data_IF_626306916063
#
_entry.id   IF_626306916063
#
_cell.length_a   1.000
_cell.length_b   1.000
_cell.length_c   1.000
_cell.angle_alpha   90.00
_cell.angle_beta   90.00
_cell.angle_gamma   90.00
#
_symmetry.space_group_name_H-M   'P 1'
#
loop_
_entity.id
_entity.type
_entity.pdbx_description
1 polymer ?
#
# COMPACT_ATOMS: atom_id res chain seq x y z
N UNK A 1 12.41 12.25 -0.81
CA UNK A 1 13.30 10.91 0.64
C UNK A 1 12.74 11.48 1.84
N UNK A 2 12.34 11.09 3.13
CA UNK A 2 11.90 11.25 4.37
C UNK A 2 13.23 11.50 4.91
N UNK A 3 14.85 12.19 4.58
CA UNK A 3 15.98 11.82 5.29
C UNK A 3 16.38 12.48 6.35
N UNK A 4 15.20 13.91 6.90
CA UNK A 4 14.96 14.42 8.32
C UNK A 4 14.07 14.58 9.04
N UNK A 5 13.01 13.58 8.80
CA UNK A 5 11.55 13.30 9.55
C UNK A 5 11.94 12.59 10.60
N UNK A 6 11.64 12.78 11.89
CA UNK A 6 11.36 11.98 12.88
C UNK A 6 10.27 11.00 13.32
N UNK A 7 10.47 9.71 13.92
CA UNK A 7 9.30 8.89 13.91
C UNK A 7 8.08 9.78 14.78
N UNK A 8 8.61 10.79 15.58
CA UNK A 8 7.83 11.36 16.76
C UNK A 8 6.51 12.09 15.71
N UNK A 9 7.04 12.59 14.76
CA UNK A 9 6.26 13.78 13.67
C UNK A 9 5.42 12.89 13.32
N UNK A 10 5.57 12.17 12.32
CA UNK A 10 4.56 10.90 11.94
C UNK A 10 3.85 10.54 12.30
N UNK A 11 4.26 10.12 14.22
CA UNK A 11 3.00 9.81 15.04
C UNK A 11 1.97 10.48 15.32
N UNK A 12 2.10 12.34 15.27
CA UNK A 12 2.06 13.65 15.57
C UNK A 12 1.15 13.61 14.23
N UNK A 13 1.22 13.15 13.04
CA UNK A 13 0.70 13.85 11.85
C UNK A 13 -0.53 12.42 11.54
N UNK A 14 -0.41 11.77 12.23
CA UNK A 14 -1.21 10.55 12.22
C UNK A 14 -2.03 10.48 12.77
N UNK A 15 -2.16 10.96 14.37
CA UNK A 15 -2.70 11.73 15.43
C UNK A 15 -3.85 12.75 15.03
N UNK A 16 -3.89 13.52 13.81
CA UNK A 16 -4.56 14.56 13.79
C UNK A 16 -5.90 13.73 12.39
N UNK A 17 -5.23 12.37 12.29
CA UNK A 17 -6.17 11.19 11.49
C UNK A 17 -6.99 10.73 12.24
N UNK A 18 -6.53 10.32 13.40
CA UNK A 18 -7.25 9.21 13.87
C UNK A 18 -6.89 9.71 15.59
N UNK A 19 -7.79 9.15 16.29
CA UNK A 19 -7.16 9.37 18.15
C UNK A 19 -5.66 8.72 18.50
N UNK A 20 -5.67 9.21 19.29
CA UNK A 20 -3.77 9.02 19.47
C UNK A 20 -3.67 7.34 20.15
N UNK A 21 -5.16 6.93 20.60
CA UNK A 21 -5.36 5.61 21.65
C UNK A 21 -5.76 4.86 20.35
N UNK A 22 -5.76 5.23 19.20
CA UNK A 22 -5.67 4.37 18.02
C UNK A 22 -4.54 3.27 17.21
N UNK A 23 -3.24 4.51 17.71
CA UNK A 23 -2.25 4.03 17.35
C UNK A 23 -1.20 3.45 18.93
N UNK A 24 -0.89 1.91 18.50
CA UNK A 24 -0.77 0.92 18.86
C UNK A 24 0.83 0.84 19.08
N UNK A 25 1.61 0.63 18.05
CA UNK A 25 2.79 1.19 17.78
C UNK A 25 3.31 1.73 16.57
N UNK A 26 4.83 2.11 16.18
CA UNK A 26 5.49 2.71 15.38
C UNK A 26 6.90 2.16 15.18
N UNK A 27 6.96 2.12 13.86
CA UNK A 27 8.59 1.43 14.08
C UNK A 27 9.53 2.04 12.78
N UNK A 28 10.44 2.17 12.89
CA UNK A 28 11.28 2.92 11.00
C UNK A 28 11.33 1.23 10.87
N UNK A 29 11.29 1.37 9.52
CA UNK A 29 11.92 0.12 8.61
C UNK A 29 12.84 0.38 7.43
N UNK A 30 13.18 -0.60 6.80
CA UNK A 30 14.04 -0.41 5.88
C UNK A 30 13.80 0.92 4.57
N UNK A 31 14.69 1.33 4.38
CA UNK A 31 14.66 2.42 2.73
C UNK A 31 14.11 3.80 3.65
N UNK A 32 14.58 3.84 4.82
CA UNK A 32 13.99 5.21 5.14
C UNK A 32 12.53 5.38 5.99
N UNK A 33 11.56 4.00 6.00
CA UNK A 33 10.10 4.49 5.99
C UNK A 33 9.62 4.34 7.28
N UNK A 34 8.36 4.32 7.75
CA UNK A 34 7.84 4.37 9.27
C UNK A 34 6.32 3.24 8.66
N UNK A 35 6.57 2.69 9.40
CA UNK A 35 5.10 1.82 9.97
C UNK A 35 4.34 2.31 11.21
N UNK A 36 3.33 2.20 11.14
CA UNK A 36 2.51 3.17 12.12
C UNK A 36 1.22 1.78 12.34
N UNK A 37 1.18 0.63 13.05
CA UNK A 37 0.08 -0.28 13.47
C UNK A 37 -0.74 0.59 14.49
N UNK A 38 -1.97 -0.09 13.69
CA UNK A 38 -3.57 0.72 14.56
C UNK A 38 -3.78 -0.45 15.07
N UNK A 39 -4.95 -0.03 15.63
CA UNK A 39 -5.69 -1.14 16.89
C UNK A 39 -6.65 -1.96 16.05
N UNK A 40 -7.44 -1.45 14.84
CA UNK A 40 -7.92 -2.31 14.18
C UNK A 40 -7.68 -1.97 12.64
N UNK A 41 -8.13 -2.67 11.76
CA UNK A 41 -8.40 -3.10 10.67
C UNK A 41 -9.02 -1.60 9.72
N UNK A 42 -10.41 -1.22 10.34
CA UNK A 42 -11.01 -0.14 9.92
C UNK A 42 -10.94 0.66 9.74
N UNK A 43 -10.01 1.30 11.34
CA UNK A 43 -9.43 2.84 11.48
C UNK A 43 -8.68 2.80 10.12
N UNK A 44 -7.58 1.68 9.63
CA UNK A 44 -6.89 1.77 8.31
C UNK A 44 -7.89 2.30 7.72
N UNK A 45 -8.43 1.57 7.19
CA UNK A 45 -9.38 1.31 5.91
C UNK A 45 -10.26 3.66 5.79
N UNK A 46 -10.77 4.08 7.06
CA UNK A 46 -11.14 5.03 7.54
C UNK A 46 -9.89 6.09 7.07
N UNK A 47 -8.83 6.11 7.42
CA UNK A 47 -7.39 7.17 6.88
C UNK A 47 -7.46 6.74 5.81
N UNK A 48 -7.16 5.41 4.95
CA UNK A 48 -7.02 5.96 3.79
C UNK A 48 -8.28 6.22 2.89
N UNK A 49 -9.23 6.19 2.92
CA UNK A 49 -10.39 7.00 2.69
C UNK A 49 -10.17 8.73 2.78
N UNK A 50 -10.12 8.88 3.63
CA UNK A 50 -10.21 10.24 3.97
C UNK A 50 -8.77 11.17 2.82
N UNK A 51 -7.62 10.51 3.64
CA UNK A 51 -6.30 11.21 2.70
C UNK A 51 -5.75 10.19 2.25
N UNK A 52 -4.49 10.31 0.62
CA UNK A 52 -3.66 9.77 0.65
C UNK A 52 -2.40 9.86 0.94
N UNK A 53 -2.09 11.00 1.80
CA UNK A 53 -0.72 11.60 2.35
C UNK A 53 -0.90 12.01 3.33
N UNK A 54 -0.03 11.94 4.35
CA UNK A 54 -0.23 13.46 5.44
C UNK A 54 1.10 14.09 5.26
N UNK A 55 0.69 15.53 5.96
CA UNK A 55 1.37 17.01 5.50
C UNK A 55 2.56 16.84 7.10
N UNK A 56 3.86 16.91 6.65
CA UNK A 56 4.60 17.05 7.76
C UNK A 56 5.85 18.28 7.54
N UNK A 57 5.68 19.59 8.11
CA UNK A 57 6.77 20.38 7.70
C UNK A 57 6.59 21.38 6.44
N UNK A 58 5.13 21.33 5.79
CA UNK A 58 4.55 21.65 4.63
C UNK A 58 4.74 20.45 3.54
N UNK A 59 5.32 19.25 3.55
CA UNK A 59 6.12 18.66 3.23
C UNK A 59 4.64 17.55 2.61
N UNK A 60 4.41 17.04 1.77
CA UNK A 60 3.09 15.93 1.70
C UNK A 60 3.59 14.65 1.18
N UNK A 61 3.59 14.09 2.08
CA UNK A 61 4.09 12.65 2.45
C UNK A 61 3.33 11.04 1.99
N UNK A 62 2.91 10.57 0.85
CA UNK A 62 1.81 9.85 0.76
C UNK A 62 2.28 8.16 1.69
N UNK A 63 0.83 7.80 1.88
CA UNK A 63 1.04 6.42 2.60
C UNK A 63 0.37 5.31 1.98
N UNK A 64 0.44 4.26 2.11
CA UNK A 64 -0.26 3.19 1.86
C UNK A 64 -0.20 1.91 3.02
N UNK A 65 -1.29 1.02 2.66
CA UNK A 65 -1.53 -0.11 3.72
C UNK A 65 -0.21 -0.93 3.77
N UNK A 66 0.43 -1.41 4.31
CA UNK A 66 1.37 -2.65 4.71
C UNK A 66 1.46 -3.76 4.18
N UNK A 67 0.21 -4.20 3.86
CA UNK A 67 -0.19 -5.03 3.26
C UNK A 67 -1.25 -4.79 1.61
N UNK A 68 -0.82 -4.22 0.92
CA UNK A 68 -1.91 -4.25 -0.12
C UNK A 68 -2.96 -5.44 -0.72
N UNK A 69 -3.86 -5.58 -0.47
CA UNK A 69 -5.20 -6.79 -1.47
C UNK A 69 -5.35 -6.55 -2.66
N UNK A 70 -3.94 -7.23 -3.10
CA UNK A 70 -3.48 -7.13 -4.43
C UNK A 70 -4.07 -8.97 -4.59
N UNK A 71 -4.60 -9.55 -5.50
CA UNK A 71 -4.84 -10.11 -6.09
C UNK A 71 -3.44 -10.47 -6.91
N UNK A 72 -2.40 -11.18 -6.66
CA UNK A 72 -1.18 -11.46 -7.86
C UNK A 72 -1.68 -12.91 -8.25
N UNK A 73 -1.60 -12.94 -9.48
CA UNK A 73 -1.55 -14.02 -10.10
C UNK A 73 -0.19 -14.21 -11.00
N UNK A 74 0.30 -15.97 -10.02
CA UNK A 74 1.53 -15.99 -10.78
C UNK A 74 1.26 -17.57 -11.49
N UNK A 75 1.68 -17.17 -13.10
CA UNK A 75 2.23 -17.77 -13.93
C UNK A 75 3.59 -19.01 -13.69
N UNK A 76 3.50 -19.83 -13.30
CA UNK A 76 4.71 -20.55 -13.22
C UNK A 76 4.85 -22.01 -14.22
N UNK A 77 6.10 -22.35 -14.80
CA UNK A 77 5.81 -23.29 -15.63
C UNK A 77 5.63 -23.05 -17.20
N UNK A 78 5.94 -21.86 -17.74
CA UNK A 78 5.22 -21.26 -18.83
C UNK A 78 6.41 -21.73 -20.09
N UNK A 79 6.51 -22.16 -20.86
CA UNK A 79 7.33 -22.55 -21.70
C UNK A 79 8.06 -21.39 -22.29
N UNK A 80 8.82 -20.80 -22.56
CA UNK A 80 9.61 -19.33 -23.09
C UNK A 80 9.40 -19.55 -24.77
N UNK A 81 9.44 -20.55 -25.06
CA UNK A 81 8.55 -19.91 -26.90
C UNK A 81 7.13 -19.48 -26.79
N UNK A 82 6.86 -19.50 -25.89
CA UNK A 82 4.63 -19.28 -25.91
C UNK A 82 4.87 -17.67 -26.36
N UNK A 83 4.05 -17.26 -27.13
CA UNK A 83 4.26 -16.08 -27.33
C UNK A 83 3.48 -14.97 -26.50
N UNK A 84 3.74 -13.91 -25.84
CA UNK A 84 3.07 -13.11 -25.00
C UNK A 84 1.75 -13.30 -25.24
N UNK A 85 1.04 -13.02 -26.16
CA UNK A 85 -0.05 -12.35 -26.70
C UNK A 85 -1.19 -13.72 -26.50
N UNK A 86 -0.85 -15.27 -26.62
CA UNK A 86 -1.20 -15.89 -27.08
C UNK A 86 -1.61 -16.24 -24.87
N UNK A 87 -0.46 -15.95 -24.08
CA UNK A 87 -0.61 -15.98 -22.58
C UNK A 87 -1.59 -14.97 -21.82
N UNK A 88 -1.48 -13.46 -22.72
CA UNK A 88 -2.62 -12.70 -22.05
C UNK A 88 -4.18 -13.37 -22.82
N UNK A 89 -3.98 -13.46 -24.04
CA UNK A 89 -5.62 -14.04 -24.14
C UNK A 89 -6.00 -15.43 -23.44
N UNK A 90 -5.28 -16.35 -23.27
CA UNK A 90 -5.43 -17.39 -22.36
C UNK A 90 -6.07 -16.70 -20.83
N UNK A 91 -5.49 -15.69 -20.55
CA UNK A 91 -5.52 -15.25 -18.92
C UNK A 91 -6.90 -14.53 -18.97
N UNK A 92 -6.70 -13.75 -20.16
CA UNK A 92 -8.37 -13.06 -20.43
C UNK A 92 -9.67 -13.98 -19.98
N UNK A 93 -9.25 -14.61 -21.08
CA UNK A 93 -10.12 -16.20 -21.21
C UNK A 93 -10.70 -16.51 -19.62
N UNK A 94 -9.89 -16.41 -18.56
CA UNK A 94 -10.43 -16.87 -17.63
C UNK A 94 -11.27 -16.44 -16.84
N UNK A 95 -12.73 -16.71 -15.91
CA UNK A 95 -13.37 -16.21 -15.10
C UNK A 95 -13.27 -15.65 -13.88
N UNK A 96 -11.79 -14.97 -13.77
CA UNK A 96 -11.26 -13.80 -13.10
C UNK A 96 -11.77 -12.68 -12.81
N UNK A 97 -12.43 -12.13 -11.96
CA UNK A 97 -12.50 -11.04 -11.84
C UNK A 97 -11.16 -10.20 -11.90
N UNK A 98 -10.38 -9.56 -12.38
CA UNK A 98 -9.31 -8.80 -12.73
C UNK A 98 -9.91 -6.81 -12.63
N UNK A 99 -10.30 -6.01 -11.70
CA UNK A 99 -10.58 -5.08 -11.73
C UNK A 99 -9.42 -4.54 -11.95
N UNK A 100 -8.42 -4.78 -12.51
CA UNK A 100 -7.65 -3.69 -13.40
C UNK A 100 -7.44 -4.41 -14.50
N UNK A 101 -7.34 -3.45 -15.68
CA UNK A 101 -7.11 -3.71 -17.00
C UNK A 101 -5.96 -3.80 -17.42
N UNK A 102 -4.89 -5.20 -17.39
CA UNK A 102 -3.40 -5.50 -17.32
C UNK A 102 -3.20 -5.03 -18.84
N UNK A 103 -2.70 -3.65 -18.77
CA UNK A 103 -1.74 -3.00 -19.82
C UNK A 103 -0.07 -3.83 -19.24
N UNK A 104 -0.50 -5.18 -20.28
CA UNK A 104 0.71 -6.00 -20.49
C UNK A 104 1.30 -5.07 -21.20
#
# INVERSE_FOLDING_TARGET
>A
MIQDVTQIEYIKAFSQLTPPNNIKFASRIPNNRFCIYFSSKNIVEKIIIKQPFITINNTEIPYRRLINPAKRIIISNVQPIIPHDIIAKAINNLPLKCYHQLHL
#
